data_IF_414848302526
#
_entry.id   IF_414848302526
#
_cell.length_a   1.000
_cell.length_b   1.000
_cell.length_c   1.000
_cell.angle_alpha   90.00
_cell.angle_beta   90.00
_cell.angle_gamma   90.00
#
_symmetry.space_group_name_H-M   'P 1'
#
loop_
_entity.id
_entity.type
_entity.pdbx_description
1 polymer ?
#
# COMPACT_ATOMS: atom_id res chain seq x y z
N UNK A 1 -22.59 19.45 -8.91
CA UNK A 1 -22.54 19.22 -7.41
C UNK A 1 -20.70 19.35 -7.32
N UNK A 2 -20.26 20.11 -7.34
CA UNK A 2 -18.62 20.02 -6.95
C UNK A 2 -18.20 21.27 -6.20
N UNK A 3 -18.91 22.01 -5.15
CA UNK A 3 -18.20 22.77 -4.38
C UNK A 3 -17.30 22.28 -2.97
N UNK A 4 -17.65 21.12 -2.86
CA UNK A 4 -16.93 20.70 -1.71
C UNK A 4 -15.57 20.05 -2.44
N UNK A 5 -14.70 19.48 -3.01
CA UNK A 5 -13.60 19.39 -3.20
C UNK A 5 -13.20 20.31 -3.34
N UNK A 6 -13.30 20.89 -4.27
CA UNK A 6 -12.46 22.79 -4.37
C UNK A 6 -12.27 23.41 -2.75
N UNK A 7 -13.11 23.28 -2.46
CA UNK A 7 -13.33 23.98 -0.85
C UNK A 7 -12.66 23.63 -0.13
N UNK A 8 -12.39 21.98 0.13
CA UNK A 8 -11.22 21.17 0.69
C UNK A 8 -9.69 21.64 0.24
N UNK A 9 -9.40 21.44 -1.12
CA UNK A 9 -8.61 22.01 -1.35
C UNK A 9 -7.69 23.03 -1.61
N UNK A 10 -8.96 23.81 -1.31
CA UNK A 10 -8.74 25.82 -1.14
C UNK A 10 -7.99 25.80 0.50
N UNK A 11 -8.79 24.91 1.19
CA UNK A 11 -8.73 24.99 2.74
C UNK A 11 -7.41 24.32 2.83
N UNK A 12 -6.66 23.73 2.40
CA UNK A 12 -5.61 22.99 2.24
C UNK A 12 -4.37 23.95 1.97
N UNK A 13 -4.90 24.81 0.82
CA UNK A 13 -3.97 25.76 0.08
C UNK A 13 -3.70 27.17 1.31
N UNK A 14 -4.80 27.22 2.03
CA UNK A 14 -4.54 28.66 2.68
C UNK A 14 -3.85 28.53 4.16
N UNK A 15 -4.53 27.01 4.59
CA UNK A 15 -3.45 26.48 5.96
C UNK A 15 -1.84 25.93 5.85
N UNK A 16 -1.72 25.66 4.77
CA UNK A 16 -0.22 24.78 4.74
C UNK A 16 0.64 25.77 3.92
N UNK A 17 1.99 25.79 4.17
CA UNK A 17 2.77 26.12 3.61
C UNK A 17 3.04 25.55 2.06
N UNK A 18 3.49 25.91 1.37
CA UNK A 18 3.71 25.38 -0.06
C UNK A 18 4.63 24.09 -0.49
N UNK A 19 5.92 23.71 0.24
CA UNK A 19 7.05 22.98 0.65
C UNK A 19 6.13 21.75 1.13
N UNK A 20 5.09 21.73 2.44
CA UNK A 20 4.74 21.27 3.03
C UNK A 20 3.83 20.54 2.47
N UNK A 21 2.98 21.71 1.46
CA UNK A 21 1.88 20.61 0.97
C UNK A 21 2.13 19.59 -0.10
N UNK A 22 3.47 20.04 -0.68
CA UNK A 22 4.18 19.37 -1.69
C UNK A 22 4.84 17.88 -0.91
N UNK A 23 5.25 18.22 0.12
CA UNK A 23 5.74 16.65 0.76
C UNK A 23 4.42 15.79 1.31
N UNK A 24 3.44 16.47 1.52
CA UNK A 24 2.63 15.75 1.61
C UNK A 24 1.67 14.96 0.64
N UNK A 25 1.57 15.79 -0.63
CA UNK A 25 1.36 15.37 -1.55
C UNK A 25 1.70 13.62 -2.29
N UNK A 26 2.74 14.17 -2.00
CA UNK A 26 4.09 12.80 -2.73
C UNK A 26 3.88 12.02 -1.33
N UNK A 27 3.79 12.03 -0.41
CA UNK A 27 3.56 11.00 1.05
C UNK A 27 1.92 10.07 0.74
N UNK A 28 1.02 10.98 0.69
CA UNK A 28 -0.21 10.02 0.55
C UNK A 28 -0.16 9.22 -1.04
N UNK A 29 0.83 9.77 -2.23
CA UNK A 29 0.35 9.16 -2.96
C UNK A 29 1.21 8.50 -3.06
N UNK A 30 2.20 8.21 -2.39
CA UNK A 30 2.73 6.58 -2.15
C UNK A 30 2.43 5.92 -1.21
N UNK A 31 1.52 6.29 -0.09
CA UNK A 31 0.31 5.63 0.89
C UNK A 31 -0.84 5.19 -0.56
N UNK A 32 -1.21 5.51 -0.91
CA UNK A 32 -2.10 5.24 -1.87
C UNK A 32 -1.72 4.24 -2.76
N UNK A 33 -1.01 4.67 -3.39
CA UNK A 33 -0.23 3.28 -4.19
C UNK A 33 0.05 2.13 -3.61
N UNK A 34 0.42 2.46 -2.51
CA UNK A 34 1.15 1.06 -1.81
C UNK A 34 -0.47 0.13 -1.34
N UNK A 35 -1.48 1.00 -0.69
CA UNK A 35 -2.35 0.50 -0.66
C UNK A 35 -3.17 -0.56 -1.64
N UNK A 36 -3.34 0.28 -3.10
CA UNK A 36 -3.46 -0.47 -4.13
C UNK A 36 -2.90 -1.90 -4.63
N UNK A 37 -1.66 -1.61 -4.39
CA UNK A 37 -0.90 -2.84 -4.59
C UNK A 37 -1.38 -4.08 -3.59
N UNK A 38 -1.31 -4.27 -2.23
CA UNK A 38 -1.34 -4.94 -0.97
C UNK A 38 -2.94 -5.10 -1.60
N UNK A 39 -4.03 -4.20 -1.76
CA UNK A 39 -5.19 -4.81 -2.53
C UNK A 39 -5.04 -5.96 -3.82
N UNK A 40 -4.30 -5.17 -4.37
CA UNK A 40 -4.17 -6.50 -5.61
C UNK A 40 -3.26 -7.81 -5.23
N UNK A 41 -2.80 -7.67 -4.12
CA UNK A 41 -1.84 -8.68 -3.70
C UNK A 41 -3.05 -9.39 -3.12
N UNK A 42 -3.37 -8.86 -1.75
CA UNK A 42 -5.14 -10.12 -1.40
C UNK A 42 -5.22 -10.59 -2.81
N UNK A 43 -6.37 -9.89 -3.28
CA UNK A 43 -6.97 -10.09 -4.62
C UNK A 43 -6.71 -11.38 -4.89
N UNK A 44 -5.24 -11.21 -5.67
CA UNK A 44 -4.70 -12.35 -6.69
C UNK A 44 -4.37 -13.57 -5.79
N UNK A 45 -4.39 -13.58 -4.24
CA UNK A 45 -4.04 -14.44 -3.54
C UNK A 45 -5.45 -15.77 -3.74
N UNK A 46 -6.48 -14.61 -3.13
CA UNK A 46 -7.75 -15.46 -3.14
C UNK A 46 -8.21 -16.37 -4.12
N UNK A 47 -7.61 -15.65 -5.54
CA UNK A 47 -8.06 -16.24 -6.72
C UNK A 47 -7.18 -17.28 -6.97
N UNK A 48 -5.85 -17.02 -6.86
CA UNK A 48 -5.14 -18.11 -7.12
C UNK A 48 -4.28 -19.05 -5.83
N UNK A 49 -5.68 -19.83 -5.56
CA UNK A 49 -4.87 -20.92 -4.80
C UNK A 49 -3.67 -21.92 -4.55
N UNK A 50 -2.52 -21.54 -6.10
CA UNK A 50 -1.43 -22.23 -6.07
C UNK A 50 -0.21 -21.48 -5.28
N UNK A 51 -0.11 -20.88 -4.05
CA UNK A 51 0.62 -20.37 -3.12
C UNK A 51 0.24 -20.98 -1.88
N UNK A 52 0.17 -22.36 -1.58
CA UNK A 52 1.16 -22.66 -0.26
C UNK A 52 2.24 -22.28 0.06
N UNK A 53 3.11 -21.01 -0.79
CA UNK A 53 4.03 -20.90 -0.30
C UNK A 53 3.99 -19.43 0.54
N UNK A 54 3.33 -19.32 2.18
CA UNK A 54 3.49 -18.47 3.20
C UNK A 54 4.72 -18.14 2.91
N UNK A 55 5.63 -19.16 3.19
CA UNK A 55 7.09 -18.93 3.61
C UNK A 55 7.46 -17.94 2.31
N UNK A 56 7.17 -18.24 0.82
CA UNK A 56 7.91 -17.73 -0.33
C UNK A 56 7.55 -16.37 -0.09
N UNK A 57 5.67 -15.56 -0.10
CA UNK A 57 6.01 -14.76 0.21
C UNK A 57 6.21 -13.75 1.38
N UNK A 58 6.60 -14.52 2.42
CA UNK A 58 7.21 -14.01 3.76
C UNK A 58 8.76 -13.59 3.39
N UNK A 59 9.74 -14.72 2.86
CA UNK A 59 10.80 -14.72 2.50
C UNK A 59 11.12 -13.44 1.02
N UNK A 60 10.20 -13.51 0.48
CA UNK A 60 10.39 -12.11 -0.82
C UNK A 60 10.11 -10.86 -0.36
N UNK A 61 8.99 -10.66 0.48
CA UNK A 61 8.98 -9.34 1.47
C UNK A 61 9.60 -8.93 2.38
N UNK A 62 10.76 -9.93 3.10
CA UNK A 62 11.62 -9.60 3.97
C UNK A 62 13.09 -9.26 2.75
N UNK A 63 13.22 -9.65 1.54
CA UNK A 63 14.35 -9.48 0.58
C UNK A 63 13.99 -7.93 0.06
N UNK A 64 12.87 -7.92 0.12
CA UNK A 64 12.58 -6.31 -0.64
C UNK A 64 13.06 -5.69 0.55
N UNK A 65 12.12 -5.46 1.63
CA UNK A 65 11.99 -4.48 2.97
C UNK A 65 13.79 -4.47 2.73
N UNK A 66 14.43 -5.09 2.99
CA UNK A 66 16.21 -5.30 3.35
C UNK A 66 16.90 -4.71 2.14
N UNK A 67 16.32 -4.79 0.74
CA UNK A 67 16.68 -4.27 0.00
C UNK A 67 16.14 -2.97 -0.05
N UNK A 68 15.10 -2.19 0.44
CA UNK A 68 14.69 -0.72 0.72
C UNK A 68 15.63 -0.04 1.62
N UNK A 69 15.80 -0.88 2.80
CA UNK A 69 16.94 -0.05 3.62
C UNK A 69 17.95 -0.09 3.28
N UNK A 70 18.83 -1.06 2.08
CA UNK A 70 20.23 -1.04 1.90
C UNK A 70 20.10 -0.13 0.71
N UNK A 71 19.38 0.49 0.15
CA UNK A 71 19.52 1.42 -1.22
C UNK A 71 19.58 2.71 -0.68
N UNK A 72 20.05 3.46 -0.99
CA UNK A 72 20.53 5.11 -0.72
C UNK A 72 19.55 5.99 -1.16
N UNK A 73 19.45 7.04 -0.33
CA UNK A 73 18.05 7.92 -0.51
C UNK A 73 18.95 8.89 -0.99
N UNK A 74 19.15 8.37 -2.33
CA UNK A 74 19.43 9.87 -3.29
C UNK A 74 18.60 10.18 -4.24
N UNK A 75 18.19 11.16 -4.39
CA UNK A 75 16.63 11.21 -5.60
C UNK A 75 16.73 10.77 -6.84
N UNK A 76 17.54 10.20 -7.03
CA UNK A 76 17.55 9.25 -8.66
C UNK A 76 16.71 8.26 -8.01
N UNK A 77 16.91 7.69 -7.03
CA UNK A 77 16.30 5.99 -6.50
C UNK A 77 15.76 6.36 -5.87
N UNK A 78 14.46 6.91 -6.19
CA UNK A 78 13.53 7.65 -5.26
C UNK A 78 12.29 6.92 -6.04
N UNK A 79 12.04 6.32 -7.59
CA UNK A 79 11.80 5.50 -8.08
C UNK A 79 12.30 4.03 -7.92
N UNK A 80 13.26 3.74 -7.93
CA UNK A 80 13.32 2.44 -7.26
C UNK A 80 13.43 2.49 -6.03
N UNK A 81 12.87 2.79 -4.74
CA UNK A 81 12.28 2.74 -3.43
C UNK A 81 11.21 2.60 -3.77
N UNK A 82 10.29 3.62 -4.43
CA UNK A 82 8.88 3.22 -4.76
C UNK A 82 8.43 1.91 -5.05
N UNK A 83 8.75 1.12 -6.43
CA UNK A 83 8.80 -0.08 -6.74
C UNK A 83 9.12 -1.05 -5.65
N UNK A 84 10.62 -1.24 -4.85
CA UNK A 84 10.69 -1.76 -4.12
C UNK A 84 9.72 -2.05 -2.51
N UNK A 85 8.72 -1.17 -2.45
CA UNK A 85 8.20 -0.62 -1.72
C UNK A 85 6.36 -0.94 -2.22
N UNK A 86 6.17 -0.67 -3.21
CA UNK A 86 5.35 -1.69 -4.00
C UNK A 86 5.02 -2.81 -3.76
N UNK A 87 6.16 -3.69 -4.27
CA UNK A 87 6.47 -4.67 -4.20
C UNK A 87 6.31 -5.25 -2.99
N UNK A 88 6.89 -5.17 -1.98
CA UNK A 88 6.82 -5.17 -0.14
C UNK A 88 5.42 -5.00 0.26
N UNK A 89 4.55 -4.32 -0.35
CA UNK A 89 3.16 -4.29 -0.37
C UNK A 89 2.19 -5.05 -1.06
N UNK A 90 2.45 -5.38 -1.74
CA UNK A 90 1.79 -6.79 -2.79
C UNK A 90 2.11 -7.70 -1.89
N UNK A 91 3.41 -8.37 -1.48
CA UNK A 91 3.48 -9.45 -0.93
C UNK A 91 3.13 -9.13 0.27
N UNK A 92 3.07 -7.98 1.04
CA UNK A 92 2.54 -7.92 2.31
C UNK A 92 1.06 -8.12 2.44
N UNK A 93 0.16 -7.74 1.33
CA UNK A 93 -1.26 -8.30 0.90
C UNK A 93 -1.43 -9.54 0.63
N UNK A 94 -0.89 -10.31 -0.23
CA UNK A 94 -0.81 -11.83 -0.56
C UNK A 94 -0.71 -12.29 1.00
N UNK A 95 0.22 -12.26 1.90
CA UNK A 95 0.28 -12.59 2.79
C UNK A 95 -0.90 -12.61 3.91
N UNK A 96 -1.58 -11.76 4.04
CA UNK A 96 -2.99 -11.55 4.43
C UNK A 96 -4.17 -12.32 3.72
N UNK A 97 -3.99 -12.62 2.60
CA UNK A 97 -4.80 -13.78 2.15
C UNK A 97 -5.39 -15.06 3.05
N UNK A 98 -5.07 -15.44 3.67
CA UNK A 98 -5.50 -17.11 3.96
C UNK A 98 -6.37 -16.40 5.09
N UNK A 99 -5.68 -15.37 5.84
CA UNK A 99 -6.04 -14.30 7.20
C UNK A 99 -7.95 -14.07 6.43
N UNK A 100 -7.87 -13.24 5.35
CA UNK A 100 -9.08 -12.88 5.10
C UNK A 100 -9.91 -13.81 4.40
N UNK A 101 -9.39 -14.91 4.24
CA UNK A 101 -10.25 -16.41 3.95
C UNK A 101 -11.14 -17.06 4.97
N UNK A 102 -10.07 -17.12 6.24
CA UNK A 102 -10.48 -16.97 7.45
C UNK A 102 -11.44 -16.31 7.76
N UNK A 103 -11.61 -14.60 8.24
CA UNK A 103 -12.05 -13.80 8.14
C UNK A 103 -13.86 -14.20 7.06
N UNK A 104 -13.55 -14.29 6.43
CA UNK A 104 -14.94 -14.29 5.25
C UNK A 104 -15.34 -15.56 5.58
N UNK A 105 -14.89 -16.79 6.53
CA UNK A 105 -15.58 -17.80 6.91
C UNK A 105 -16.29 -17.94 8.18
N UNK A 106 -15.75 -17.09 8.83
CA UNK A 106 -16.52 -16.47 10.21
C UNK A 106 -17.41 -15.48 10.00
N UNK A 107 -17.07 -14.41 9.58
CA UNK A 107 -18.17 -13.26 9.03
C UNK A 107 -17.35 -12.74 7.91
N UNK A 108 -18.19 -12.00 6.41
CA UNK A 108 -17.52 -11.31 5.72
C UNK A 108 -18.17 -10.18 5.89
N UNK A 109 -18.87 -9.59 6.72
CA UNK A 109 -19.08 -7.95 7.23
C UNK A 109 -18.10 -7.31 8.11
N UNK A 110 -17.16 -8.46 9.03
CA UNK A 110 -15.81 -7.75 9.49
C UNK A 110 -15.08 -7.19 8.56
N UNK A 111 -15.27 -7.37 7.24
CA UNK A 111 -13.84 -6.88 6.32
C UNK A 111 -14.19 -5.50 6.06
N UNK A 112 -15.76 -5.07 5.82
CA UNK A 112 -16.21 -4.05 5.39
C UNK A 112 -16.34 -2.87 6.68
N UNK A 113 -16.27 -3.49 7.42
CA UNK A 113 -16.25 -2.44 8.78
C UNK A 113 -14.99 -2.26 9.40
N UNK A 114 -13.70 -3.31 9.00
CA UNK A 114 -12.57 -3.28 9.51
C UNK A 114 -11.57 -1.69 8.92
N UNK A 115 -12.19 -0.93 8.17
CA UNK A 115 -11.61 -0.02 7.46
C UNK A 115 -12.19 1.12 7.76
#
# INVERSE_FOLDING_TARGET
MAPTVESFFRSFGTNLEAPVRQHLRNVYACLTMSTISAAAGAYVHMFTQWMSGGLLTVLASTALIVLLLSTPDTGKNRQLRLSYLLGFAFFSGMGMGPLLDMVVRVNPSIIVTAL
#
